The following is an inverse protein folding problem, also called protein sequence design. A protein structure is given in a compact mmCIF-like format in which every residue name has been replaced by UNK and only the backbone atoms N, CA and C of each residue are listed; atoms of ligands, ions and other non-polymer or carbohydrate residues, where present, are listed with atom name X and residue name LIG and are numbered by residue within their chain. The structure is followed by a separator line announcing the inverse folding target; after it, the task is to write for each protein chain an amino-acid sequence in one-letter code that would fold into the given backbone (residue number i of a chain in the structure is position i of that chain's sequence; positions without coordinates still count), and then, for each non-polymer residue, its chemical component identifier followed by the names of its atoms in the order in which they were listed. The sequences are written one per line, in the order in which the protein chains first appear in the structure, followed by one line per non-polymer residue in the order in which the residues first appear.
data_IF_018878284016
#
_entry.id   IF_018878284016
#
_cell.length_a   1.000
_cell.length_b   1.000
_cell.length_c   1.000
_cell.angle_alpha   90.00
_cell.angle_beta   90.00
_cell.angle_gamma   90.00
#
_symmetry.space_group_name_H-M   'P 1'
#
loop_
_entity.id
_entity.type
_entity.pdbx_description
1 polymer ?
#
# COMPACT_ATOMS: atom_id res chain seq x y z
N UNK A 1 19.83 -5.73 17.65
CA UNK A 1 18.36 -6.15 16.72
C UNK A 1 18.03 -7.80 17.04
N UNK A 2 16.38 -7.73 17.42
CA UNK A 2 15.81 -8.40 18.00
C UNK A 2 15.67 -9.62 16.46
N UNK A 3 16.18 -10.63 16.46
CA UNK A 3 15.38 -11.52 14.86
C UNK A 3 13.89 -11.48 15.04
N UNK A 4 13.13 -11.80 16.44
CA UNK A 4 11.70 -11.94 16.19
C UNK A 4 10.73 -10.98 15.90
N UNK A 5 11.54 -9.53 15.63
CA UNK A 5 10.77 -8.53 15.56
C UNK A 5 11.07 -8.01 14.18
N UNK A 6 12.42 -8.78 13.51
CA UNK A 6 12.09 -8.83 11.68
C UNK A 6 11.16 -9.82 11.48
N UNK A 7 11.11 -11.03 11.86
CA UNK A 7 10.03 -11.99 11.34
C UNK A 7 8.90 -11.43 11.48
N UNK A 8 8.21 -11.04 12.42
CA UNK A 8 7.26 -10.22 13.31
C UNK A 8 6.95 -9.24 11.40
N UNK A 9 7.36 -8.56 11.29
CA UNK A 9 7.18 -7.10 10.18
C UNK A 9 7.22 -7.64 8.73
N UNK A 10 7.94 -8.99 8.68
CA UNK A 10 8.04 -9.79 7.39
C UNK A 10 6.92 -10.55 7.04
N UNK A 11 5.90 -11.08 8.22
CA UNK A 11 4.73 -11.28 8.26
C UNK A 11 3.63 -10.51 8.28
N UNK A 12 3.84 -9.25 8.59
CA UNK A 12 2.22 -9.22 8.99
C UNK A 12 2.49 -7.99 7.47
N UNK A 13 3.78 -7.44 7.00
CA UNK A 13 3.61 -6.57 5.99
C UNK A 13 2.63 -6.91 4.86
N UNK A 14 2.78 -8.44 4.18
CA UNK A 14 2.33 -9.41 3.19
C UNK A 14 0.77 -9.66 3.65
N UNK A 15 0.25 -9.63 5.09
CA UNK A 15 -1.33 -9.70 5.47
C UNK A 15 -1.92 -8.16 5.48
N UNK A 16 -0.88 -7.45 5.67
CA UNK A 16 -1.68 -6.01 5.20
C UNK A 16 -2.00 -5.48 4.00
N UNK A 17 -0.94 -5.92 3.00
CA UNK A 17 -1.12 -5.87 1.67
C UNK A 17 -1.87 -7.04 0.84
N UNK A 18 -1.99 -7.96 1.62
CA UNK A 18 -3.07 -8.66 0.92
C UNK A 18 -4.75 -8.25 1.06
N UNK A 19 -4.62 -8.37 2.71
CA UNK A 19 -6.15 -7.88 3.38
C UNK A 19 -6.82 -6.38 3.06
N UNK A 20 -5.46 -5.45 2.53
CA UNK A 20 -6.39 -4.40 1.86
C UNK A 20 -6.99 -4.58 0.47
N UNK A 21 -6.39 -5.34 -0.24
CA UNK A 21 -6.41 -5.43 -1.52
C UNK A 21 -8.04 -6.49 -1.68
N UNK A 22 -8.17 -7.29 -0.64
CA UNK A 22 -9.24 -7.98 -0.58
C UNK A 22 -10.16 -7.31 0.02
N UNK A 23 -9.91 -6.37 0.88
CA UNK A 23 -11.42 -5.41 1.00
C UNK A 23 -11.49 -4.22 -0.41
N UNK A 24 -10.66 -3.95 -0.70
CA UNK A 24 -11.21 -3.21 -1.38
C UNK A 24 -12.05 -3.19 -3.18
N UNK A 25 -11.27 -4.67 -2.92
CA UNK A 25 -12.00 -5.66 -4.55
C UNK A 25 -13.50 -6.09 -3.79
N UNK A 26 -13.85 -6.41 -2.54
CA UNK A 26 -14.89 -6.72 -1.72
C UNK A 26 -15.76 -5.34 -2.32
N UNK A 27 -15.64 -4.51 -1.77
CA UNK A 27 -16.57 -2.97 -1.69
C UNK A 27 -16.95 -2.49 -2.85
N UNK A 28 -15.46 -1.93 -3.77
CA UNK A 28 -15.86 -1.47 -5.27
C UNK A 28 -16.36 -2.41 -5.98
N UNK A 29 -15.53 -3.84 -6.52
CA UNK A 29 -15.05 -4.72 -7.33
C UNK A 29 -16.74 -5.54 -7.02
N UNK A 30 -16.75 -5.95 -5.68
CA UNK A 30 -17.63 -6.71 -5.64
C UNK A 30 -17.64 -8.42 -5.70
N UNK A 31 -16.25 -8.95 -5.74
CA UNK A 31 -15.42 -10.11 -6.41
C UNK A 31 -15.47 -10.85 -4.62
N UNK A 32 -15.63 -10.22 -4.31
CA UNK A 32 -15.21 -10.95 -2.48
C UNK A 32 -16.64 -10.78 -2.37
N UNK A 33 -16.56 -11.47 -0.74
CA UNK A 33 -17.88 -11.19 0.23
C UNK A 33 -17.82 -10.22 0.86
N UNK A 34 -18.60 -9.31 1.03
CA UNK A 34 -18.65 -8.10 1.56
C UNK A 34 -18.47 -8.36 3.29
N UNK A 35 -19.40 -9.24 3.41
CA UNK A 35 -19.53 -9.22 4.97
C UNK A 35 -18.47 -9.87 6.09
N UNK A 36 -17.23 -10.63 4.97
CA UNK A 36 -16.21 -10.79 5.45
C UNK A 36 -15.28 -9.95 5.48
N UNK A 37 -15.04 -9.09 4.14
CA UNK A 37 -14.67 -7.41 4.03
C UNK A 37 -14.37 -7.09 5.42
N UNK A 38 -16.33 -6.86 5.70
CA UNK A 38 -16.35 -5.85 7.10
C UNK A 38 -15.66 -6.16 8.34
N UNK A 39 -15.73 -7.58 8.41
CA UNK A 39 -15.54 -8.41 9.52
C UNK A 39 -13.30 -8.16 9.43
N UNK A 40 -12.68 -8.67 8.35
CA UNK A 40 -11.85 -8.47 8.62
C UNK A 40 -10.96 -6.86 8.74
N UNK A 41 -12.12 -5.89 7.79
CA UNK A 41 -11.70 -4.57 8.22
C UNK A 41 -10.97 -3.76 9.14
N UNK A 42 -11.92 -3.96 10.44
CA UNK A 42 -11.23 -3.75 11.67
C UNK A 42 -9.87 -4.40 12.19
N UNK A 43 -9.93 -5.28 12.16
CA UNK A 43 -8.59 -6.52 12.33
C UNK A 43 -7.51 -5.92 11.86
N UNK A 44 -7.48 -5.45 10.34
CA UNK A 44 -6.55 -5.01 9.54
C UNK A 44 -6.31 -3.61 10.12
N UNK A 45 -6.93 -2.57 10.65
CA UNK A 45 -6.90 -1.19 11.33
C UNK A 45 -6.21 -1.78 12.86
N UNK A 46 -6.58 -2.55 13.37
CA UNK A 46 -5.94 -2.31 14.17
C UNK A 46 -4.20 -3.13 14.45
N UNK A 47 -4.35 -4.60 13.45
CA UNK A 47 -2.73 -4.18 12.85
C UNK A 47 -1.72 -3.43 12.46
N UNK A 48 -2.48 -2.82 11.50
CA UNK A 48 -2.11 -1.93 10.81
C UNK A 48 -1.28 -0.56 11.91
N UNK A 49 -2.05 -0.26 12.68
CA UNK A 49 -1.82 0.86 14.27
C UNK A 49 -1.22 0.37 15.24
N UNK A 50 -0.96 -1.27 15.55
CA UNK A 50 -0.24 -2.08 16.26
C UNK A 50 1.63 -1.76 15.54
N UNK A 51 1.23 -2.45 14.24
CA UNK A 51 2.86 -2.69 13.77
C UNK A 51 3.12 -1.01 13.61
N UNK A 52 2.90 -0.11 13.80
CA UNK A 52 3.23 1.34 13.78
C UNK A 52 4.09 1.69 15.44
N UNK A 53 2.76 1.62 16.08
CA UNK A 53 3.33 1.78 17.74
C UNK A 53 4.57 1.18 18.13
N UNK A 54 4.70 -0.33 17.07
CA UNK A 54 5.68 -1.19 17.61
C UNK A 54 7.49 -1.14 17.35
N UNK A 55 7.13 0.13 16.00
CA UNK A 55 8.60 0.00 15.24
C UNK A 55 8.19 1.96 14.70
N UNK A 56 9.22 2.87 14.89
CA UNK A 56 9.40 3.83 14.17
C UNK A 56 9.36 4.03 12.66
N UNK A 57 10.53 3.35 12.47
CA UNK A 57 10.35 3.09 10.60
C UNK A 57 8.87 2.57 10.08
N UNK A 58 8.69 1.16 10.44
CA UNK A 58 7.18 0.74 10.18
C UNK A 58 6.00 1.69 10.33
N UNK A 59 5.98 3.08 11.38
CA UNK A 59 5.15 4.33 11.54
C UNK A 59 5.48 4.77 10.39
N UNK A 60 6.65 4.94 10.06
CA UNK A 60 7.17 6.36 8.84
C UNK A 60 6.33 5.33 7.63
N UNK A 61 6.86 4.34 7.19
CA UNK A 61 6.69 3.76 5.80
C UNK A 61 5.07 3.91 5.84
N UNK A 62 4.37 3.23 6.74
CA UNK A 62 3.11 2.81 6.78
C UNK A 62 2.32 4.18 6.53
N UNK A 63 2.35 5.13 7.21
CA UNK A 63 1.92 6.58 7.53
C UNK A 63 2.40 7.22 6.36
N UNK A 64 3.43 7.06 5.46
CA UNK A 64 3.51 7.74 4.23
C UNK A 64 2.39 7.44 3.20
N UNK A 65 2.79 5.87 3.32
CA UNK A 65 1.45 5.42 1.98
C UNK A 65 0.18 5.79 2.24
N UNK A 66 -0.19 5.74 3.86
CA UNK A 66 -1.63 6.52 3.66
C UNK A 66 -1.66 7.59 3.67
N UNK A 67 -1.06 8.36 4.00
CA UNK A 67 -1.16 10.11 3.51
C UNK A 67 -0.98 10.18 1.96
N UNK A 68 0.35 9.37 1.04
CA UNK A 68 -0.03 9.25 -0.01
C UNK A 68 -1.37 9.11 -1.08
N UNK A 69 -1.85 7.84 -0.13
CA UNK A 69 -3.23 7.74 -0.95
C UNK A 69 -3.97 8.84 -0.69
N UNK A 70 -4.19 9.17 0.50
CA UNK A 70 -5.26 10.27 1.08
C UNK A 70 -4.88 11.85 0.53
N UNK A 71 -3.80 12.45 0.45
CA UNK A 71 -3.58 13.45 -0.46
C UNK A 71 -3.69 13.38 -2.34
N UNK A 72 -3.29 12.30 -2.64
CA UNK A 72 -4.08 11.91 -4.35
C UNK A 72 -5.59 12.23 -4.37
N UNK A 73 -6.66 11.68 -2.91
CA UNK A 73 -8.15 11.93 -3.22
C UNK A 73 -8.69 10.68 -4.31
N UNK A 74 -8.04 9.71 -4.31
CA UNK A 74 -8.34 8.75 -4.83
C UNK A 74 -9.62 7.95 -4.11
N UNK A 75 -9.67 9.05 -2.81
CA UNK A 75 -10.44 8.68 -1.53
C UNK A 75 -11.51 9.57 -0.77
N UNK A 76 -12.39 9.84 -2.16
CA UNK A 76 -13.81 11.02 -2.06
C UNK A 76 -14.62 10.42 -0.48
N UNK A 77 -14.40 10.14 0.47
CA UNK A 77 -15.40 10.07 1.53
C UNK A 77 -14.84 10.47 3.06
N UNK A 78 -15.87 10.71 3.57
CA UNK A 78 -15.08 11.61 4.79
C UNK A 78 -14.83 9.92 6.12
N UNK A 79 -15.09 9.19 5.76
CA UNK A 79 -14.59 7.65 6.36
C UNK A 79 -13.46 7.55 6.43
N UNK A 80 -12.72 8.20 5.13
CA UNK A 80 -11.38 7.62 5.21
C UNK A 80 -10.01 8.66 5.96
N UNK A 81 -10.51 9.90 5.67
CA UNK A 81 -10.08 11.10 6.31
C UNK A 81 -10.00 10.97 8.12
N UNK A 82 -11.79 10.75 8.44
CA UNK A 82 -11.70 9.84 10.18
C UNK A 82 -10.51 8.97 10.23
N UNK A 83 -10.24 8.05 9.61
CA UNK A 83 -9.24 6.81 9.77
C UNK A 83 -7.95 7.20 9.86
N UNK A 84 -7.72 8.34 8.61
CA UNK A 84 -6.42 8.35 9.19
C UNK A 84 -6.43 9.72 10.13
N UNK A 85 -7.22 10.35 10.46
CA UNK A 85 -7.16 10.90 11.75
C UNK A 85 -7.22 9.99 12.95
N UNK A 86 -8.05 8.93 13.08
CA UNK A 86 -8.05 7.97 14.16
C UNK A 86 -6.34 7.11 14.31
N UNK A 87 -5.89 7.32 12.93
CA UNK A 87 -4.36 6.55 13.14
C UNK A 87 -3.37 7.50 13.84
N UNK A 88 -3.59 9.11 13.37
CA UNK A 88 -3.18 9.97 13.86
C UNK A 88 -2.93 10.20 14.91
N UNK A 89 -4.28 10.17 15.97
CA UNK A 89 -4.36 10.40 17.21
C UNK A 89 -3.13 9.10 18.16
N UNK A 90 -3.92 7.78 17.49
CA UNK A 90 -3.43 6.78 18.02
C UNK A 90 -1.64 6.80 17.98
N UNK A 91 -1.01 6.93 16.70
CA UNK A 91 0.26 7.28 16.93
C UNK A 91 0.67 8.23 18.01
N UNK A 92 0.12 9.52 18.46
CA UNK A 92 -0.18 11.00 18.88
C UNK A 92 0.62 10.36 20.42
N UNK A 93 -1.29 9.50 20.63
CA UNK A 93 -0.98 8.91 21.63
C UNK A 93 -0.73 8.09 22.73
N UNK A 94 0.06 7.04 21.40
CA UNK A 94 1.48 5.98 22.16
C UNK A 94 2.68 6.77 22.08
N UNK A 95 3.27 7.91 21.36
CA UNK A 95 4.05 8.41 21.41
C UNK A 95 5.23 8.04 20.40
N UNK A 96 4.41 7.82 19.53
CA UNK A 96 5.24 7.42 18.56
C UNK A 96 6.77 8.24 17.90
N UNK A 97 7.92 8.06 17.64
CA UNK A 97 9.27 9.02 17.62
C UNK A 97 8.85 8.54 15.61
N UNK A 98 8.46 9.52 15.21
CA UNK A 98 8.31 9.72 13.31
C UNK A 98 9.36 10.51 12.98
N UNK A 99 10.03 9.78 12.12
CA UNK A 99 11.20 10.07 10.91
C UNK A 99 10.76 11.23 10.37
N UNK A 100 10.38 12.47 10.59
CA UNK A 100 9.86 13.40 9.66
C UNK A 100 10.51 13.56 8.58
N UNK A 101 11.80 13.83 8.45
CA UNK A 101 12.55 13.67 7.12
C UNK A 101 12.79 12.40 6.28
N UNK A 102 12.57 11.54 6.64
CA UNK A 102 12.42 9.93 5.43
C UNK A 102 11.18 10.07 5.63
N UNK A 103 10.27 10.46 6.35
CA UNK A 103 8.51 10.68 6.26
C UNK A 103 8.08 11.41 5.05
N UNK A 104 8.69 12.46 4.68
CA UNK A 104 7.97 13.71 3.59
C UNK A 104 8.84 13.31 2.45
N UNK A 105 9.98 12.45 2.56
CA UNK A 105 10.41 12.02 1.07
C UNK A 105 9.95 10.35 0.73
N UNK A 106 9.28 9.59 2.04
CA UNK A 106 8.31 8.65 1.15
C UNK A 106 7.09 9.46 1.09
N UNK A 107 6.26 10.19 1.35
CA UNK A 107 5.60 10.67 1.71
C UNK A 107 5.09 11.21 0.05
N UNK A 108 6.35 11.97 -0.68
CA UNK A 108 6.59 12.84 -1.62
C UNK A 108 6.67 11.65 -2.74
N UNK A 109 7.54 10.50 -2.87
CA UNK A 109 7.16 9.39 -3.20
C UNK A 109 5.84 8.56 -3.13
N UNK A 110 5.34 8.41 -2.07
CA UNK A 110 4.26 7.74 -2.37
C UNK A 110 2.83 8.79 -3.60
N UNK A 111 3.22 9.98 -3.48
CA UNK A 111 2.43 10.97 -4.51
C UNK A 111 2.92 10.79 -5.22
N UNK A 112 4.19 10.64 -5.52
CA UNK A 112 4.50 10.91 -7.22
C UNK A 112 3.86 9.43 -7.74
N UNK A 113 4.12 8.07 -7.24
CA UNK A 113 3.81 7.34 -7.63
C UNK A 113 2.24 6.86 -7.85
N UNK A 114 1.67 7.96 -7.42
CA UNK A 114 0.14 8.26 -7.52
C UNK A 114 -0.27 8.59 -8.70
N UNK A 115 0.29 10.00 -8.47
CA UNK A 115 0.30 10.82 -9.88
C UNK A 115 0.37 10.31 -10.89
N UNK A 116 1.80 9.48 -10.92
CA UNK A 116 2.18 8.61 -12.15
C UNK A 116 1.53 7.42 -12.73
N UNK A 117 0.70 6.81 -11.82
CA UNK A 117 0.07 6.39 -12.17
C UNK A 117 -1.46 6.41 -12.73
N UNK A 118 -1.94 7.64 -12.78
CA UNK A 118 -3.17 8.12 -13.27
C UNK A 118 -2.62 8.87 -14.43
N UNK A 119 -1.75 9.05 -14.20
CA UNK A 119 -1.41 9.91 -15.71
C UNK A 119 -1.13 8.43 -16.84
N UNK A 120 -0.49 7.75 -16.77
CA UNK A 120 -0.64 6.47 -17.11
C UNK A 120 -2.00 5.60 -17.60
N UNK A 121 -2.93 5.62 -16.60
CA UNK A 121 -4.47 5.34 -16.66
C UNK A 121 -5.04 6.15 -17.87
N UNK A 122 -4.72 7.51 -17.51
CA UNK A 122 -5.33 8.91 -18.82
C UNK A 122 -4.98 8.43 -19.98
N UNK A 123 -3.49 8.18 -20.39
CA UNK A 123 -3.10 8.10 -21.71
C UNK A 123 -2.74 6.92 -22.18
N UNK A 124 -3.16 5.60 -21.39
CA UNK A 124 -3.67 3.81 -22.05
C UNK A 124 -3.93 4.00 -23.43
N UNK A 125 -5.12 4.84 -23.89
CA UNK A 125 -5.20 4.98 -25.16
C UNK A 125 -4.28 5.30 -26.32
N UNK A 126 -3.48 6.57 -25.75
CA UNK A 126 -2.33 6.96 -26.50
C UNK A 126 -0.93 6.41 -26.47
N UNK A 127 -0.67 5.97 -25.54
CA UNK A 127 0.48 4.88 -24.88
C UNK A 127 0.71 3.82 -26.36
N UNK A 128 1.57 3.98 -26.99
CA UNK A 128 1.77 2.83 -28.09
C UNK A 128 2.25 1.44 -27.04
N UNK A 129 1.50 0.15 -27.07
CA UNK A 129 1.62 -1.08 -25.77
C UNK A 129 3.15 -1.96 -26.84
N UNK A 130 3.45 -1.09 -28.25
CA UNK A 130 4.24 -2.01 -28.76
C UNK A 130 6.37 -1.38 -28.64
N UNK A 131 5.71 -0.37 -27.88
CA UNK A 131 6.96 0.74 -27.26
C UNK A 131 7.77 -0.07 -26.36
N UNK A 132 8.70 -0.58 -26.16
CA UNK A 132 9.56 -1.02 -25.04
C UNK A 132 9.28 0.27 -23.57
N UNK A 133 9.60 1.47 -23.82
CA UNK A 133 9.79 2.25 -23.11
C UNK A 133 8.18 2.54 -22.05
N UNK A 134 7.49 2.58 -23.09
CA UNK A 134 5.47 3.21 -22.94
C UNK A 134 5.36 1.75 -21.79
N UNK A 135 5.88 0.43 -22.36
CA UNK A 135 5.63 -0.93 -21.56
C UNK A 135 5.86 -0.61 -20.25
N UNK A 136 7.38 -0.23 -20.00
CA UNK A 136 8.14 0.00 -18.71
C UNK A 136 7.39 1.09 -17.69
N UNK A 137 7.39 2.38 -18.27
CA UNK A 137 6.53 3.50 -17.60
C UNK A 137 5.04 3.17 -17.13
N UNK A 138 4.37 2.25 -17.69
CA UNK A 138 3.16 1.59 -17.15
C UNK A 138 3.21 0.61 -15.97
N UNK A 139 4.06 -0.79 -16.42
CA UNK A 139 4.66 -1.42 -15.24
C UNK A 139 5.49 -0.53 -14.07
N UNK A 140 6.13 0.44 -14.62
CA UNK A 140 6.56 1.23 -12.97
C UNK A 140 5.85 1.54 -12.08
N UNK A 141 4.79 2.91 -12.69
CA UNK A 141 3.56 3.39 -12.06
C UNK A 141 2.58 2.52 -11.75
N UNK A 142 2.01 1.25 -12.11
CA UNK A 142 1.01 0.45 -12.03
C UNK A 142 1.50 0.03 -10.56
N UNK A 143 2.97 -0.61 -10.61
CA UNK A 143 3.58 -1.21 -9.30
C UNK A 143 3.95 -0.30 -8.13
N UNK A 144 3.98 0.83 -8.39
CA UNK A 144 4.12 2.15 -7.09
C UNK A 144 6.14 1.87 -6.85
N UNK A 145 6.81 1.61 -8.17
CA UNK A 145 8.12 1.62 -7.44
C UNK A 145 8.60 2.87 -7.17
N UNK A 146 8.33 4.10 -7.18
CA UNK A 146 8.92 5.14 -6.53
C UNK A 146 9.02 4.81 -5.26
N UNK A 147 7.97 4.73 -4.68
CA UNK A 147 8.38 4.40 -2.80
C UNK A 147 9.09 3.25 -2.46
N UNK A 148 9.40 2.44 -3.41
CA UNK A 148 10.18 1.10 -2.91
C UNK A 148 11.44 1.46 -3.51
N UNK A 149 11.91 2.08 -4.13
CA UNK A 149 13.05 3.06 -4.37
C UNK A 149 13.62 4.23 -2.97
N UNK A 150 12.73 4.66 -2.88
CA UNK A 150 12.71 5.93 -2.04
C UNK A 150 13.41 4.84 -0.49
N UNK A 151 12.57 3.83 -0.52
CA UNK A 151 12.61 3.12 1.32
C UNK A 151 14.26 2.33 0.74
N UNK A 152 14.55 1.68 -0.54
CA UNK A 152 15.76 0.78 -0.47
C UNK A 152 16.66 2.48 -0.56
N UNK A 153 16.84 3.22 -1.03
CA UNK A 153 17.72 4.36 -0.86
C UNK A 153 17.96 4.53 0.83
N UNK A 154 16.47 5.22 1.51
CA UNK A 154 17.20 5.56 2.44
C UNK A 154 17.34 4.40 3.46
N UNK A 155 17.36 3.31 3.08
CA UNK A 155 18.11 2.06 3.81
C UNK A 155 19.57 2.18 3.52
N UNK A 156 19.81 2.19 2.12
CA UNK A 156 21.45 2.37 1.93
C UNK A 156 22.00 3.59 2.78
N UNK A 157 21.36 4.23 3.53
CA UNK A 157 21.69 5.64 3.58
C UNK A 157 21.98 4.95 5.24
N UNK A 158 21.87 4.35 5.43
CA UNK A 158 21.66 2.88 6.94
C UNK A 158 20.74 4.25 7.98
N UNK A 159 19.58 4.70 7.60
CA UNK A 159 18.73 5.10 8.14
C UNK A 159 17.65 4.02 8.90
N UNK A 160 17.44 3.35 7.48
CA UNK A 160 16.41 2.11 7.65
C UNK A 160 16.77 0.59 7.35
N UNK A 161 16.74 0.16 8.12
CA UNK A 161 17.17 -1.49 8.53
C UNK A 161 16.92 -2.15 7.10
N UNK A 162 17.26 -2.61 5.79
CA UNK A 162 17.21 -3.27 4.90
C UNK A 162 15.70 -4.21 4.82
N UNK A 163 15.58 -4.98 5.68
CA UNK A 163 14.75 -5.85 5.91
C UNK A 163 12.77 -5.32 6.08
N UNK A 164 12.60 -3.42 5.74
CA UNK A 164 12.16 -3.33 5.95
C UNK A 164 11.43 -2.91 3.98
N UNK A 165 12.61 -2.96 3.31
CA UNK A 165 12.00 -3.03 1.92
C UNK A 165 11.92 -4.20 1.51
N UNK A 166 12.15 -5.48 2.13
CA UNK A 166 12.05 -6.50 2.28
C UNK A 166 10.77 -6.78 2.24
N UNK A 167 10.37 -6.47 3.36
CA UNK A 167 8.71 -6.16 4.06
C UNK A 167 7.71 -5.30 3.00
N UNK A 168 7.98 -4.27 2.65
CA UNK A 168 7.29 -3.35 1.70
C UNK A 168 6.81 -4.49 0.31
N UNK A 169 8.37 -4.79 -0.36
CA UNK A 169 8.29 -5.97 -1.37
C UNK A 169 7.21 -7.10 -1.08
N UNK A 170 7.05 -7.84 -0.10
CA UNK A 170 6.18 -8.26 0.20
C UNK A 170 4.38 -8.31 0.31
N UNK A 171 4.32 -6.64 0.96
CA UNK A 171 3.17 -6.40 0.88
C UNK A 171 2.58 -5.99 -0.10
N UNK A 172 3.40 -5.35 -1.26
CA UNK A 172 3.43 -5.18 -2.41
C UNK A 172 3.04 -6.57 -3.62
N UNK A 173 3.74 -7.17 -2.72
CA UNK A 173 3.61 -8.36 -4.02
C UNK A 173 2.35 -9.59 -3.65
N UNK A 174 2.34 -9.08 -1.93
CA UNK A 174 0.87 -9.66 -1.48
C UNK A 174 -0.57 -9.34 -2.17
N UNK A 175 -0.20 -7.77 -2.11
CA UNK A 175 -1.51 -6.66 -2.89
C UNK A 175 -1.86 -7.36 -3.97
N UNK A 176 -0.77 -7.82 -4.88
CA UNK A 176 -0.78 -8.42 -6.76
C UNK A 176 -1.00 -9.61 -6.84
N UNK A 177 -0.83 -10.75 -6.04
CA UNK A 177 -1.81 -12.40 -5.58
C UNK A 177 -3.26 -11.93 -5.61
N UNK A 178 -3.40 -11.09 -4.79
CA UNK A 178 -4.60 -11.18 -4.52
C UNK A 178 -5.85 -10.12 -5.34
N UNK A 179 -4.89 -8.76 -6.04
CA UNK A 179 -5.45 -8.38 -7.30
C UNK A 179 -5.59 -9.26 -8.57
N UNK A 180 -4.45 -10.04 -8.51
CA UNK A 180 -4.57 -11.42 -9.84
C UNK A 180 -5.57 -12.15 -9.54
N UNK A 181 -5.93 -12.63 -8.50
CA UNK A 181 -7.00 -13.56 -7.91
C UNK A 181 -8.09 -12.88 -8.26
N UNK A 182 -8.57 -11.51 -7.30
CA UNK A 182 -9.89 -10.80 -7.91
C UNK A 182 -10.63 -10.89 -9.56
N UNK A 183 -9.20 -10.45 -10.39
CA UNK A 183 -9.33 -10.37 -11.97
C UNK A 183 -9.76 -11.29 -12.80
N UNK A 184 -9.29 -13.08 -11.54
CA UNK A 184 -9.55 -13.93 -12.78
C UNK A 184 -11.12 -14.43 -12.08
N UNK A 185 -11.62 -14.28 -11.18
CA UNK A 185 -12.69 -14.43 -10.46
C UNK A 185 -13.81 -13.28 -11.36
N UNK A 186 -13.72 -12.00 -11.87
CA UNK A 186 -14.45 -11.48 -12.43
C UNK A 186 -14.33 -12.22 -13.93
N UNK A 187 -13.85 -12.53 -14.52
CA UNK A 187 -13.45 -12.86 -15.80
C UNK A 187 -14.31 -14.22 -15.98
N UNK A 188 -14.29 -15.56 -14.96
CA UNK A 188 -14.95 -16.60 -14.59
C UNK A 188 -16.36 -16.02 -14.59
N UNK A 189 -17.16 -15.16 -13.88
CA UNK A 189 -17.98 -14.60 -13.42
C UNK A 189 -19.17 -14.25 -14.87
N UNK A 190 -18.15 -13.37 -15.70
CA UNK A 190 -18.26 -12.75 -17.17
C UNK A 190 -18.59 -13.85 -17.80
N UNK A 191 -17.38 -15.20 -18.34
CA UNK A 191 -17.71 -16.04 -19.28
C UNK A 191 -18.99 -17.28 -18.63
N UNK A 192 -19.72 -16.73 -17.61
CA UNK A 192 -20.73 -17.74 -16.99
C UNK A 192 -21.49 -17.05 -17.38
N UNK A 193 -22.24 -15.80 -17.49
CA UNK A 193 -23.15 -15.08 -17.52
C UNK A 193 -23.28 -14.42 -19.31
N UNK A 194 -22.38 -14.91 -19.97
CA UNK A 194 -22.25 -14.79 -21.39
C UNK A 194 -23.21 -15.92 -21.50
#
# INVERSE_FOLDING_TARGET
MDRNAMYFFLIVYPILGAGLKYIDDAFDERTFNKKIALLLAPFLGILWAYTMIMDPVSATILLAVLIGVFLKGKIDNYAHGLGLAVIAVILIAAGVQLLFLPLIVLVAAAVLDEVGNDIVDYNIKNLDKSNFFHKATIAFFDQRWVTKIAILYVALLGVFPWYFFLAMLFFDGAYLVVRMYSRSRQQINKAICA
#
